data_IF_420909124667
#
_entry.id   IF_420909124667
#
_cell.length_a   1.000
_cell.length_b   1.000
_cell.length_c   1.000
_cell.angle_alpha   90.00
_cell.angle_beta   90.00
_cell.angle_gamma   90.00
#
_symmetry.space_group_name_H-M   'P 1'
#
loop_
_entity.id
_entity.type
_entity.pdbx_description
1 polymer ?
#
# COMPACT_ATOMS: atom_id res chain seq x y z
N UNK A 1 8.32 40.03 17.78
CA UNK A 1 8.65 38.75 18.32
C UNK A 1 9.15 37.69 17.37
N UNK A 2 9.94 37.01 17.37
CA UNK A 2 10.42 36.43 15.64
C UNK A 2 9.33 35.27 15.58
N UNK A 3 8.89 34.89 14.78
CA UNK A 3 7.84 33.99 13.88
C UNK A 3 8.16 32.57 14.59
N UNK A 4 9.73 32.49 14.33
CA UNK A 4 10.46 30.85 14.88
C UNK A 4 10.19 30.86 16.18
N UNK A 5 10.03 31.35 17.53
CA UNK A 5 9.88 31.78 18.66
C UNK A 5 8.67 30.89 18.76
N UNK A 6 7.52 31.82 18.07
CA UNK A 6 6.17 31.27 18.35
C UNK A 6 5.75 29.99 18.02
N UNK A 7 6.64 29.68 16.64
CA UNK A 7 6.51 28.21 16.06
C UNK A 7 7.02 26.96 16.73
N UNK A 8 7.87 27.44 17.17
CA UNK A 8 9.22 26.83 19.05
C UNK A 8 7.55 26.33 19.67
N UNK A 9 7.70 27.40 20.82
CA UNK A 9 6.37 27.54 21.43
C UNK A 9 4.91 26.52 21.26
N UNK A 10 4.46 26.35 20.22
CA UNK A 10 3.09 25.80 19.37
C UNK A 10 3.70 24.63 19.48
N UNK A 11 4.95 24.18 19.13
CA UNK A 11 5.45 22.75 18.83
C UNK A 11 5.83 21.93 20.18
N UNK A 12 6.30 22.68 21.28
CA UNK A 12 6.71 22.33 22.38
C UNK A 12 5.15 22.32 23.04
N UNK A 13 4.15 23.48 23.24
CA UNK A 13 3.03 23.14 23.82
C UNK A 13 2.32 21.61 23.01
N UNK A 14 2.22 21.50 21.66
CA UNK A 14 1.39 20.06 21.02
C UNK A 14 2.17 18.88 21.80
N UNK A 15 3.69 18.72 21.78
CA UNK A 15 4.31 17.75 22.64
C UNK A 15 4.61 17.24 23.79
N UNK A 16 3.85 18.23 24.47
CA UNK A 16 4.05 18.67 25.97
C UNK A 16 2.58 17.65 26.78
N UNK A 17 1.81 17.57 25.95
CA UNK A 17 0.75 16.26 26.45
C UNK A 17 1.00 15.83 27.08
N UNK A 18 0.44 15.51 28.70
CA UNK A 18 1.25 14.50 29.76
C UNK A 18 0.18 13.11 29.01
N UNK A 19 1.11 12.02 28.76
CA UNK A 19 1.18 10.98 28.46
C UNK A 19 -0.08 10.19 30.01
N UNK A 20 -0.86 10.78 30.66
CA UNK A 20 -1.82 10.19 31.51
C UNK A 20 -2.07 8.53 31.34
N UNK A 21 -1.26 7.41 31.72
CA UNK A 21 -2.15 6.20 31.86
C UNK A 21 -3.49 6.51 32.36
N UNK A 22 -4.03 5.83 31.28
CA UNK A 22 -5.92 5.72 31.95
C UNK A 22 -5.99 4.81 32.65
N UNK A 23 -5.02 4.60 33.84
CA UNK A 23 -4.90 3.47 35.17
C UNK A 23 -6.42 3.37 35.72
N UNK A 24 -6.91 4.42 36.10
CA UNK A 24 -8.25 4.64 36.71
C UNK A 24 -9.17 5.30 35.91
N UNK A 25 -9.35 5.11 34.75
CA UNK A 25 -10.39 5.40 33.66
C UNK A 25 -11.76 4.85 34.44
N UNK A 26 -12.75 5.86 34.57
CA UNK A 26 -14.19 5.89 34.81
C UNK A 26 -15.03 5.01 33.63
N UNK A 27 -15.74 4.34 33.81
CA UNK A 27 -16.53 3.82 32.69
C UNK A 27 -17.00 4.63 31.37
N UNK A 28 -17.30 5.95 31.58
CA UNK A 28 -17.30 6.83 30.48
C UNK A 28 -16.08 6.82 29.36
N UNK A 29 -14.82 7.19 30.24
CA UNK A 29 -13.72 7.27 29.52
C UNK A 29 -12.91 6.21 28.53
N UNK A 30 -13.32 4.86 29.32
CA UNK A 30 -13.38 3.38 29.15
C UNK A 30 -14.14 3.52 27.34
N UNK A 31 -15.39 3.57 27.53
CA UNK A 31 -16.26 3.63 26.37
C UNK A 31 -15.82 4.86 25.72
N UNK A 32 -15.50 5.41 25.67
CA UNK A 32 -14.85 6.95 24.72
C UNK A 32 -13.79 5.93 23.87
N UNK A 33 -12.89 5.53 24.64
CA UNK A 33 -11.38 4.85 24.58
C UNK A 33 -11.98 3.76 23.54
N UNK A 34 -12.77 2.72 23.72
CA UNK A 34 -13.38 1.91 22.76
C UNK A 34 -14.06 2.00 21.76
N UNK A 35 -14.66 2.97 21.72
CA UNK A 35 -15.79 3.79 20.97
C UNK A 35 -14.99 3.99 19.65
N UNK A 36 -14.12 4.50 19.98
CA UNK A 36 -12.83 5.43 19.26
C UNK A 36 -11.95 4.35 18.36
N UNK A 37 -10.72 3.46 19.06
CA UNK A 37 -9.97 2.84 18.87
C UNK A 37 -10.69 1.07 18.67
N UNK A 38 -11.21 0.63 18.80
CA UNK A 38 -11.98 -0.42 18.73
C UNK A 38 -12.57 -0.38 16.49
N UNK A 39 -13.33 0.69 16.82
CA UNK A 39 -13.65 0.63 14.96
C UNK A 39 -12.36 1.47 13.99
N UNK A 40 -11.66 1.83 14.93
CA UNK A 40 -10.19 2.86 13.77
C UNK A 40 -9.51 1.46 13.30
N UNK A 41 -9.47 0.45 14.80
CA UNK A 41 -8.56 -0.58 14.40
C UNK A 41 -8.85 -2.11 13.29
N UNK A 42 -10.15 -2.14 13.40
CA UNK A 42 -11.09 -3.48 12.38
C UNK A 42 -10.90 -2.68 11.13
N UNK A 43 -11.36 -1.38 10.92
CA UNK A 43 -11.55 -0.55 9.95
C UNK A 43 -10.10 -0.30 9.12
N UNK A 44 -9.09 -0.12 9.92
CA UNK A 44 -7.65 0.27 9.37
C UNK A 44 -6.92 -1.13 9.54
N UNK A 45 -6.88 -2.11 9.89
CA UNK A 45 -6.75 -3.49 9.84
C UNK A 45 -7.48 -4.24 8.45
N UNK A 46 -8.38 -4.47 8.64
CA UNK A 46 -9.37 -4.96 7.05
C UNK A 46 -9.44 -3.78 5.83
N UNK A 47 -8.79 -2.63 5.91
CA UNK A 47 -8.14 -1.77 4.81
C UNK A 47 -6.82 -2.19 4.37
N UNK A 48 -5.91 -2.52 5.32
CA UNK A 48 -4.58 -3.00 5.50
C UNK A 48 -4.65 -4.59 4.30
N UNK A 49 -5.32 -5.32 4.68
CA UNK A 49 -5.49 -6.88 4.06
C UNK A 49 -6.48 -7.00 2.83
N UNK A 50 -6.86 -5.45 2.67
CA UNK A 50 -7.44 -5.57 1.61
C UNK A 50 -7.27 -4.69 0.21
N UNK A 51 -6.34 -3.30 0.63
CA UNK A 51 -5.73 -2.36 -0.28
C UNK A 51 -4.42 -2.81 -0.49
N UNK A 52 -3.44 -2.75 0.98
CA UNK A 52 -1.78 -3.40 0.28
C UNK A 52 -1.65 -4.85 0.51
N UNK A 53 -2.20 -5.81 0.90
CA UNK A 53 -1.74 -7.01 0.87
C UNK A 53 -1.81 -7.16 -0.31
N UNK A 54 -2.99 -7.21 -1.72
CA UNK A 54 -2.76 -7.46 -2.52
C UNK A 54 -1.82 -7.10 -3.43
N UNK A 55 -1.34 -5.49 -3.15
CA UNK A 55 0.16 -4.82 -3.79
C UNK A 55 1.29 -5.87 -3.57
N UNK A 56 1.39 -6.71 -2.74
CA UNK A 56 2.29 -7.81 -2.40
C UNK A 56 2.14 -8.94 -3.29
N UNK A 57 1.35 -8.95 -3.60
CA UNK A 57 1.00 -10.30 -4.89
C UNK A 57 0.49 -9.71 -6.08
N UNK A 58 0.48 -8.65 -6.50
CA UNK A 58 0.20 -7.87 -7.86
C UNK A 58 1.32 -7.52 -8.48
N UNK A 59 2.50 -7.83 -8.77
CA UNK A 59 3.64 -7.47 -9.04
C UNK A 59 3.67 -8.30 -10.86
N UNK A 60 3.51 -7.69 -11.50
CA UNK A 60 3.86 -8.02 -13.54
C UNK A 60 5.03 -8.76 -13.49
N UNK A 61 6.24 -8.50 -12.49
CA UNK A 61 7.30 -9.63 -12.32
C UNK A 61 6.78 -10.97 -11.97
N UNK A 62 6.35 -11.13 -10.82
CA UNK A 62 5.82 -12.22 -10.56
C UNK A 62 5.27 -12.64 -11.89
N UNK A 63 3.87 -12.60 -11.99
CA UNK A 63 3.38 -13.04 -13.28
C UNK A 63 4.05 -13.33 -14.48
N UNK A 64 4.90 -12.34 -15.37
CA UNK A 64 6.22 -12.34 -16.19
C UNK A 64 6.90 -13.37 -15.77
N UNK A 65 7.20 -14.22 -14.62
CA UNK A 65 8.27 -14.86 -14.47
C UNK A 65 7.61 -16.59 -14.44
N UNK A 66 6.02 -16.93 -13.99
CA UNK A 66 5.13 -18.05 -14.21
C UNK A 66 4.93 -18.11 -15.78
N UNK A 67 4.87 -17.15 -16.78
CA UNK A 67 4.52 -16.94 -17.81
C UNK A 67 5.69 -17.49 -18.58
N UNK A 68 7.29 -16.80 -18.13
CA UNK A 68 8.78 -17.20 -18.91
C UNK A 68 8.55 -18.80 -18.36
N UNK A 69 8.08 -19.29 -17.17
CA UNK A 69 8.75 -21.06 -16.29
C UNK A 69 8.04 -21.38 -17.11
N UNK A 70 6.60 -21.17 -17.55
CA UNK A 70 5.45 -21.97 -18.33
C UNK A 70 5.55 -22.37 -19.82
N UNK A 71 6.63 -21.58 -20.27
CA UNK A 71 7.41 -21.25 -21.95
C UNK A 71 5.76 -21.00 -22.35
N UNK A 72 4.91 -19.86 -21.83
CA UNK A 72 3.92 -18.70 -22.14
C UNK A 72 2.49 -19.33 -21.70
N UNK A 73 1.94 -20.57 -21.40
CA UNK A 73 0.92 -21.21 -20.67
C UNK A 73 0.22 -20.47 -19.67
N UNK A 74 1.10 -20.03 -18.78
CA UNK A 74 0.09 -19.21 -17.41
C UNK A 74 0.30 -17.61 -17.71
N UNK A 75 -0.58 -17.53 -18.07
CA UNK A 75 -0.89 -15.70 -17.92
C UNK A 75 -1.41 -15.37 -16.78
N UNK A 76 -0.91 -14.92 -15.95
CA UNK A 76 -1.45 -14.33 -14.89
C UNK A 76 -2.32 -12.67 -15.29
N UNK A 77 -2.90 -12.08 -14.17
CA UNK A 77 -3.94 -11.39 -14.48
C UNK A 77 -3.07 -10.03 -14.89
N UNK A 78 -1.70 -9.61 -14.25
CA UNK A 78 -1.09 -8.49 -14.58
C UNK A 78 0.10 -8.38 -15.48
N UNK A 79 0.36 -9.38 -15.63
CA UNK A 79 1.50 -9.84 -17.38
C UNK A 79 0.05 -9.90 -18.33
N UNK A 80 -1.06 -10.20 -18.32
CA UNK A 80 -2.18 -10.01 -18.94
C UNK A 80 -2.15 -8.41 -18.98
N UNK A 81 -2.93 -7.70 -18.11
CA UNK A 81 -2.69 -6.45 -18.47
C UNK A 81 -1.59 -5.42 -18.65
N UNK A 82 -0.66 -6.13 -18.41
CA UNK A 82 0.58 -4.96 -19.43
C UNK A 82 0.67 -5.65 -20.51
N UNK A 83 0.01 -6.77 -20.62
CA UNK A 83 0.50 -7.12 -22.18
C UNK A 83 -0.67 -6.68 -23.32
N UNK A 84 -1.56 -6.22 -22.68
CA UNK A 84 -3.03 -5.43 -23.63
C UNK A 84 -2.34 -3.98 -23.19
N UNK A 85 -2.28 -3.61 -22.52
CA UNK A 85 -1.61 -2.15 -22.05
C UNK A 85 -0.37 -1.71 -23.59
N UNK A 86 0.37 -2.50 -23.52
CA UNK A 86 1.70 -2.38 -24.42
C UNK A 86 1.16 -2.94 -25.82
N UNK A 87 0.10 -3.50 -26.27
CA UNK A 87 -0.40 -3.80 -27.61
C UNK A 87 -1.52 -2.90 -28.07
N UNK A 88 -1.96 -2.38 -27.26
CA UNK A 88 -3.22 -1.32 -27.34
C UNK A 88 -2.50 0.18 -27.49
N UNK A 89 -1.13 0.37 -26.61
CA UNK A 89 -0.38 1.72 -27.01
C UNK A 89 0.63 1.52 -27.76
N UNK A 90 1.12 0.54 -28.53
CA UNK A 90 2.16 1.18 -29.57
C UNK A 90 1.00 0.18 -30.71
N UNK A 91 0.99 0.90 -32.12
CA UNK A 91 0.53 0.31 -33.04
C UNK A 91 1.41 -1.13 -33.67
N UNK A 92 2.49 -1.14 -33.69
CA UNK A 92 3.35 -1.60 -34.14
C UNK A 92 4.39 -2.21 -32.97
N UNK A 93 4.00 -3.72 -32.20
CA UNK A 93 4.64 -3.85 -30.84
C UNK A 93 5.27 -4.51 -31.17
N UNK A 94 7.32 -3.90 -30.65
CA UNK A 94 8.79 -4.51 -31.38
C UNK A 94 8.64 -5.59 -30.14
N UNK A 95 7.82 -5.68 -29.70
CA UNK A 95 7.99 -7.04 -28.65
C UNK A 95 7.11 -8.32 -28.52
N UNK A 96 7.32 -9.46 -29.18
CA UNK A 96 6.31 -10.64 -28.77
C UNK A 96 6.37 -10.63 -26.69
N UNK A 97 5.24 -11.61 -26.86
CA UNK A 97 4.84 -11.64 -25.31
C UNK A 97 6.13 -12.00 -24.17
N UNK A 98 6.94 -13.04 -24.82
CA UNK A 98 7.81 -13.78 -24.32
C UNK A 98 8.86 -12.55 -24.00
N UNK A 99 9.09 -12.12 -25.03
CA UNK A 99 10.21 -10.47 -24.63
C UNK A 99 9.71 -9.68 -23.55
N UNK A 100 8.45 -9.44 -23.59
CA UNK A 100 8.05 -8.28 -23.26
C UNK A 100 7.95 -9.16 -21.49
N UNK A 101 7.21 -10.17 -21.16
CA UNK A 101 7.46 -10.98 -19.80
C UNK A 101 9.43 -10.66 -19.56
N UNK A 102 9.88 -11.75 -20.18
CA UNK A 102 11.66 -11.23 -19.93
C UNK A 102 12.16 -10.29 -19.98
N UNK A 103 11.67 -8.82 -20.28
CA UNK A 103 11.83 -7.02 -20.26
C UNK A 103 11.50 -6.75 -18.72
N UNK A 104 10.01 -7.46 -18.73
CA UNK A 104 9.23 -7.32 -16.80
C UNK A 104 10.16 -7.71 -16.00
N UNK A 105 10.85 -9.35 -16.31
CA UNK A 105 11.28 -9.99 -15.31
C UNK A 105 12.44 -9.24 -14.98
N UNK A 106 13.39 -8.33 -15.81
CA UNK A 106 15.18 -7.86 -15.53
C UNK A 106 14.72 -6.43 -14.86
N UNK A 107 13.44 -5.56 -15.20
CA UNK A 107 14.15 -4.47 -15.15
C UNK A 107 13.19 -3.88 -13.79
N UNK A 108 11.87 -4.84 -12.90
CA UNK A 108 11.48 -4.87 -12.05
C UNK A 108 11.73 -5.97 -10.88
#
# INVERSE_FOLDING_TARGET
MDSWKTLAIAVMVLIGAPAVAAENANPFDKALMYTTFVPTILIGGASALTTDAPKLFTSSKTDALAFIGSDGEIRGAEFEQASRYYRSTYASPLMSDMQLAKAIASSY
#
